data_IF_850801635575
#
_entry.id   IF_850801635575
#
_cell.length_a   1.000
_cell.length_b   1.000
_cell.length_c   1.000
_cell.angle_alpha   90.00
_cell.angle_beta   90.00
_cell.angle_gamma   90.00
#
_symmetry.space_group_name_H-M   'P 1'
#
loop_
_entity.id
_entity.type
_entity.pdbx_description
1 polymer ?
#
# COMPACT_ATOMS: atom_id res chain seq x y z
N UNK A 1 -28.88 44.90 -0.68
CA UNK A 1 -27.78 45.16 -0.79
C UNK A 1 -26.89 44.63 0.17
N UNK A 2 -26.29 43.97 -0.60
CA UNK A 2 -24.52 43.98 -0.67
C UNK A 2 -23.83 43.60 0.51
N UNK A 3 -23.70 41.98 0.22
CA UNK A 3 -22.44 41.04 -0.23
C UNK A 3 -22.52 39.56 -0.61
N UNK A 4 -22.60 39.27 -1.50
CA UNK A 4 -22.14 37.66 -1.65
C UNK A 4 -20.28 37.79 -1.85
N UNK A 5 -19.92 36.82 -1.45
CA UNK A 5 -18.22 36.10 -1.50
C UNK A 5 -17.96 35.91 -2.44
N UNK A 6 -17.03 36.36 -3.15
CA UNK A 6 -16.42 36.07 -4.60
C UNK A 6 -15.39 35.19 -4.55
N UNK A 7 -15.62 34.07 -5.52
CA UNK A 7 -15.20 32.46 -5.54
C UNK A 7 -13.52 32.78 -5.93
N UNK A 8 -12.38 32.66 -5.50
CA UNK A 8 -11.10 32.96 -6.12
C UNK A 8 -10.03 33.18 -4.93
N UNK A 9 -9.81 32.26 -3.88
CA UNK A 9 -8.95 32.63 -2.88
C UNK A 9 -8.58 31.10 -2.77
N UNK A 10 -7.05 31.33 -3.82
CA UNK A 10 -6.15 29.99 -3.31
C UNK A 10 -6.02 29.54 -2.11
N UNK A 11 -6.42 28.22 -1.47
CA UNK A 11 -5.98 27.56 -0.89
C UNK A 11 -4.55 28.06 0.28
N UNK A 12 -5.15 28.52 1.23
CA UNK A 12 -3.46 29.27 2.29
C UNK A 12 -2.52 28.15 2.00
N UNK A 13 -1.25 28.42 1.82
CA UNK A 13 -0.19 27.28 1.77
C UNK A 13 0.01 26.68 2.74
N UNK A 14 0.04 26.74 4.25
CA UNK A 14 0.37 27.16 5.33
C UNK A 14 -0.65 25.75 5.86
N UNK A 15 -1.51 25.55 5.50
CA UNK A 15 -3.08 24.68 5.77
C UNK A 15 -2.37 23.04 4.70
N UNK A 16 -1.97 23.67 3.94
CA UNK A 16 -1.22 22.21 2.99
C UNK A 16 -0.10 21.61 3.52
N UNK A 17 0.98 22.55 4.22
CA UNK A 17 1.77 22.50 4.91
C UNK A 17 1.67 21.84 6.14
N UNK A 18 1.13 21.72 7.10
CA UNK A 18 0.37 21.42 8.03
C UNK A 18 -0.21 19.96 8.17
N UNK A 19 -0.78 19.58 6.38
CA UNK A 19 -1.51 18.10 6.42
C UNK A 19 -0.42 17.40 5.99
N UNK A 20 0.45 17.73 5.09
CA UNK A 20 1.56 17.14 4.49
C UNK A 20 2.64 16.92 5.25
N UNK A 21 2.35 17.69 6.15
CA UNK A 21 3.70 17.55 7.78
C UNK A 21 3.26 16.53 8.60
N UNK A 22 1.66 16.50 8.46
CA UNK A 22 1.67 14.98 9.38
C UNK A 22 1.56 13.61 8.64
N UNK A 23 1.88 13.93 7.21
CA UNK A 23 1.81 12.20 6.47
C UNK A 23 3.21 12.31 6.40
N UNK A 24 3.84 13.20 6.80
CA UNK A 24 5.96 13.06 6.27
C UNK A 24 6.44 13.01 7.53
N UNK A 25 5.80 12.92 8.84
CA UNK A 25 6.58 13.04 10.50
C UNK A 25 7.46 14.36 10.64
N UNK A 26 8.38 14.45 9.34
CA UNK A 26 9.33 15.52 9.35
C UNK A 26 9.61 16.55 8.16
N UNK A 27 10.49 18.08 8.88
CA UNK A 27 10.47 18.53 7.55
C UNK A 27 11.69 17.82 6.41
N UNK A 28 12.30 18.26 7.47
CA UNK A 28 13.80 17.04 6.85
C UNK A 28 13.63 16.26 5.60
N UNK A 29 12.56 14.94 5.93
CA UNK A 29 11.83 14.16 5.13
C UNK A 29 11.64 15.03 3.51
N UNK A 30 10.89 15.61 4.12
CA UNK A 30 9.43 16.31 3.21
C UNK A 30 10.84 17.18 2.06
N UNK A 31 11.93 17.77 2.69
CA UNK A 31 13.19 18.55 1.60
C UNK A 31 13.91 17.74 0.97
N UNK A 32 14.01 16.56 1.45
CA UNK A 32 15.04 15.40 0.55
C UNK A 32 13.73 14.87 -0.06
N UNK A 33 12.71 14.70 0.03
CA UNK A 33 11.64 13.81 -1.11
C UNK A 33 11.01 15.47 -2.29
N UNK A 34 10.96 16.46 -1.85
CA UNK A 34 10.71 17.28 -2.87
C UNK A 34 11.18 17.58 -4.01
N UNK A 35 12.28 17.26 -4.03
CA UNK A 35 12.78 16.83 -5.85
C UNK A 35 12.25 16.15 -6.79
N UNK A 36 12.16 15.10 -5.50
CA UNK A 36 10.97 13.84 -6.53
C UNK A 36 9.47 14.31 -6.93
N UNK A 37 8.97 15.07 -6.14
CA UNK A 37 7.93 15.62 -6.13
C UNK A 37 7.90 16.41 -7.43
N UNK A 38 8.95 17.58 -7.63
CA UNK A 38 8.75 18.34 -8.60
C UNK A 38 8.74 17.96 -9.97
N UNK A 39 9.18 16.49 -10.29
CA UNK A 39 9.62 15.92 -11.36
C UNK A 39 8.37 15.30 -11.39
N UNK A 40 7.81 14.82 -10.07
CA UNK A 40 6.50 14.09 -9.99
C UNK A 40 5.22 14.73 -11.00
N UNK A 41 4.87 15.68 -11.16
CA UNK A 41 4.10 16.44 -12.02
C UNK A 41 3.90 15.60 -13.70
N UNK A 42 4.68 15.64 -14.00
CA UNK A 42 4.49 14.92 -15.44
C UNK A 42 4.52 13.71 -15.17
N UNK A 43 5.26 12.62 -13.91
CA UNK A 43 4.69 11.26 -13.73
C UNK A 43 3.62 11.09 -13.63
N UNK A 44 3.19 12.28 -12.75
CA UNK A 44 1.65 12.08 -12.14
C UNK A 44 0.68 12.05 -13.61
N UNK A 45 0.73 13.59 -14.10
CA UNK A 45 -0.20 13.54 -15.39
C UNK A 45 -0.17 12.39 -16.51
N UNK A 46 0.93 11.71 -16.76
CA UNK A 46 1.11 10.64 -17.33
C UNK A 46 0.26 9.51 -16.72
N UNK A 47 0.72 9.31 -15.58
CA UNK A 47 0.02 8.08 -14.86
C UNK A 47 -1.54 8.73 -14.62
N UNK A 48 -2.04 9.74 -14.69
CA UNK A 48 -3.61 10.38 -14.73
C UNK A 48 -4.23 9.97 -16.16
N UNK A 49 -3.46 10.33 -16.92
CA UNK A 49 -3.72 9.92 -18.10
C UNK A 49 -3.67 8.75 -18.30
N UNK A 50 -2.77 7.91 -18.20
CA UNK A 50 -3.08 6.69 -18.21
C UNK A 50 -4.10 5.78 -18.26
N UNK A 51 -4.72 6.41 -16.76
CA UNK A 51 -5.79 5.85 -15.92
C UNK A 51 -7.09 6.12 -16.43
N UNK A 52 -7.10 7.35 -17.00
CA UNK A 52 -8.02 8.16 -18.16
C UNK A 52 -8.63 6.92 -18.85
N UNK A 53 -7.40 6.57 -19.49
CA UNK A 53 -7.57 6.12 -20.71
C UNK A 53 -7.58 4.71 -20.81
N UNK A 54 -7.75 4.25 -19.49
CA UNK A 54 -7.68 2.70 -18.90
C UNK A 54 -9.55 3.04 -18.65
N UNK A 55 -9.76 3.55 -18.70
CA UNK A 55 -11.30 3.78 -18.65
C UNK A 55 -12.18 3.80 -19.87
N UNK A 56 -11.77 3.68 -20.93
CA UNK A 56 -12.39 3.79 -22.32
C UNK A 56 -12.51 2.45 -23.22
N UNK A 57 -12.12 1.44 -22.94
CA UNK A 57 -12.24 0.08 -23.62
C UNK A 57 -13.88 -0.23 -23.47
N UNK A 58 -14.03 -0.09 -21.61
CA UNK A 58 -15.21 -1.31 -21.86
C UNK A 58 -16.55 -0.20 -22.76
N UNK A 59 -16.49 1.27 -22.51
CA UNK A 59 -16.96 2.42 -23.63
C UNK A 59 -16.93 2.00 -25.13
N UNK A 60 -15.91 1.83 -25.46
CA UNK A 60 -15.84 1.34 -26.95
C UNK A 60 -16.46 0.01 -27.43
N UNK A 61 -16.14 -0.96 -26.49
CA UNK A 61 -16.84 -2.15 -26.44
C UNK A 61 -18.73 -2.30 -26.44
N UNK A 62 -19.11 -1.34 -25.49
CA UNK A 62 -20.36 -0.92 -26.04
C UNK A 62 -20.92 -0.35 -27.29
N UNK A 63 -19.82 0.53 -27.81
CA UNK A 63 -19.79 1.14 -29.14
C UNK A 63 -20.17 0.20 -30.14
N UNK A 64 -18.79 -0.65 -30.16
CA UNK A 64 -18.61 -1.86 -30.87
C UNK A 64 -19.79 -3.15 -30.89
N UNK A 65 -20.84 -3.75 -29.98
CA UNK A 65 -21.67 -4.18 -30.18
C UNK A 65 -22.95 -3.36 -30.55
N UNK A 66 -23.39 -2.08 -29.55
CA UNK A 66 -24.64 -1.15 -29.81
C UNK A 66 -24.60 -0.65 -31.47
N UNK A 67 -23.60 -0.52 -32.05
CA UNK A 67 -23.10 0.47 -33.85
C UNK A 67 -22.83 -1.11 -34.40
N UNK A 68 -22.27 -1.97 -33.86
CA UNK A 68 -21.54 -2.44 -35.43
C UNK A 68 -22.45 -4.32 -34.68
N UNK A 69 -22.51 -5.06 -34.05
CA UNK A 69 -23.18 -6.13 -33.82
C UNK A 69 -24.83 -6.12 -33.57
N UNK A 70 -25.28 -5.20 -33.06
CA UNK A 70 -26.73 -4.90 -33.19
C UNK A 70 -27.12 -4.65 -34.45
N UNK A 71 -26.65 -3.26 -34.56
CA UNK A 71 -26.78 -2.90 -36.08
C UNK A 71 -26.66 -2.83 -37.20
N UNK A 72 -25.86 -4.49 -37.46
CA UNK A 72 -25.83 -4.99 -38.31
C UNK A 72 -24.63 -4.50 -39.29
N UNK A 73 -23.57 -3.42 -39.18
CA UNK A 73 -23.24 -2.38 -39.43
C UNK A 73 -21.58 -2.94 -39.43
N UNK A 74 -21.26 -3.64 -40.57
CA UNK A 74 -19.54 -3.87 -40.53
C UNK A 74 -18.67 -2.73 -40.93
N UNK A 75 -18.65 -1.82 -41.19
CA UNK A 75 -17.95 -0.20 -40.92
C UNK A 75 -18.00 -0.08 -39.97
N UNK A 76 -19.04 0.05 -38.87
CA UNK A 76 -18.98 0.63 -38.06
C UNK A 76 -18.51 -0.44 -36.78
N UNK A 77 -18.36 -1.66 -37.24
CA UNK A 77 -17.84 -2.72 -36.32
C UNK A 77 -16.22 -2.38 -36.59
N UNK A 78 -15.56 -2.47 -37.81
CA UNK A 78 -14.32 -2.32 -37.74
C UNK A 78 -13.88 -1.24 -37.57
N UNK A 79 -14.68 -0.20 -37.78
CA UNK A 79 -13.79 1.31 -37.35
C UNK A 79 -13.63 0.98 -35.37
N UNK A 80 -14.97 0.88 -35.03
CA UNK A 80 -15.03 0.81 -33.11
C UNK A 80 -13.91 -0.55 -32.58
N UNK A 81 -13.95 -1.24 -33.71
CA UNK A 81 -12.89 -2.64 -33.18
C UNK A 81 -11.44 -1.88 -33.43
N UNK A 82 -11.01 -1.46 -34.25
CA UNK A 82 -9.68 -0.63 -34.74
C UNK A 82 -9.58 0.05 -33.76
N UNK A 83 -10.45 1.17 -33.15
CA UNK A 83 -10.61 2.58 -32.08
C UNK A 83 -10.18 1.53 -30.96
N UNK A 84 -10.88 0.96 -30.74
CA UNK A 84 -10.65 -0.41 -29.46
C UNK A 84 -8.95 -0.45 -29.23
N UNK A 85 -8.37 -1.52 -30.24
CA UNK A 85 -7.50 -1.96 -30.27
C UNK A 85 -6.21 -0.63 -30.15
N UNK A 86 -6.45 0.22 -30.97
CA UNK A 86 -5.86 1.31 -30.82
C UNK A 86 -5.92 1.95 -29.44
N UNK A 87 -6.53 2.50 -29.11
CA UNK A 87 -6.46 2.90 -27.21
C UNK A 87 -5.67 2.15 -26.52
N UNK A 88 -5.96 0.46 -27.19
CA UNK A 88 -5.28 -0.49 -26.05
C UNK A 88 -4.32 -0.29 -26.05
N UNK A 89 -3.30 -0.32 -27.24
CA UNK A 89 -1.81 0.15 -27.48
C UNK A 89 -1.36 1.48 -26.80
N UNK A 90 -2.11 2.39 -26.91
CA UNK A 90 -1.73 3.53 -26.36
C UNK A 90 -1.60 3.73 -24.81
N UNK A 91 -2.72 2.89 -24.38
CA UNK A 91 -2.93 2.90 -23.12
C UNK A 91 -1.84 1.85 -22.27
N UNK A 92 -1.32 0.89 -23.08
CA UNK A 92 0.02 -0.29 -22.60
C UNK A 92 1.03 0.67 -22.84
N UNK A 93 1.27 1.60 -23.87
CA UNK A 93 2.61 2.23 -24.08
C UNK A 93 2.47 3.27 -23.11
N UNK A 94 1.73 4.02 -22.87
CA UNK A 94 1.46 4.94 -21.48
C UNK A 94 1.83 4.40 -20.21
N UNK A 95 1.23 3.71 -20.11
CA UNK A 95 1.12 2.77 -18.73
C UNK A 95 2.67 2.80 -18.48
N UNK A 96 3.43 1.75 -19.30
CA UNK A 96 4.67 1.19 -19.59
C UNK A 96 5.49 2.27 -19.58
N UNK A 97 5.71 3.74 -20.06
CA UNK A 97 6.26 4.68 -20.14
C UNK A 97 6.18 4.90 -18.59
N UNK A 98 4.91 5.32 -17.86
CA UNK A 98 4.99 5.66 -16.53
C UNK A 98 4.98 5.23 -15.73
N UNK A 99 5.33 3.80 -15.72
CA UNK A 99 5.86 2.40 -14.73
C UNK A 99 7.44 2.83 -15.04
N UNK A 100 7.83 2.92 -15.87
CA UNK A 100 9.64 2.98 -16.01
C UNK A 100 9.94 3.91 -15.13
N UNK A 101 9.56 5.16 -15.72
CA UNK A 101 10.42 6.50 -15.08
C UNK A 101 9.40 6.53 -14.06
N UNK A 102 8.85 5.46 -13.12
CA UNK A 102 8.28 5.83 -12.06
C UNK A 102 9.29 5.05 -11.40
N UNK A 103 9.49 4.66 -11.79
CA UNK A 103 10.49 3.17 -10.99
C UNK A 103 12.04 3.97 -10.95
N UNK A 104 12.47 4.40 -12.23
CA UNK A 104 13.44 5.70 -12.21
C UNK A 104 13.97 6.34 -10.94
N UNK A 105 12.62 7.01 -10.76
CA UNK A 105 12.55 7.97 -9.69
C UNK A 105 12.32 6.90 -7.92
N UNK A 106 11.78 5.94 -8.49
CA UNK A 106 12.10 4.84 -7.53
C UNK A 106 13.16 4.71 -6.82
N UNK A 107 14.00 4.32 -7.19
CA UNK A 107 15.32 4.11 -7.02
C UNK A 107 16.07 4.65 -6.75
N UNK A 108 16.07 6.16 -7.24
CA UNK A 108 16.84 7.38 -7.37
C UNK A 108 16.19 7.99 -5.84
N UNK A 109 15.27 7.94 -5.38
CA UNK A 109 14.43 8.67 -4.45
C UNK A 109 15.30 7.67 -3.09
N UNK A 110 14.98 6.36 -3.24
CA UNK A 110 15.61 5.24 -2.59
C UNK A 110 17.17 5.10 -1.92
N UNK A 111 18.30 5.56 -2.91
CA UNK A 111 19.41 5.84 -2.61
C UNK A 111 19.59 7.02 -1.84
N UNK A 112 19.21 8.18 -2.31
CA UNK A 112 19.20 9.41 -1.86
C UNK A 112 18.89 9.33 -0.17
N UNK A 113 17.77 8.46 0.20
CA UNK A 113 17.65 8.60 1.49
C UNK A 113 18.42 7.42 2.01
N UNK A 114 18.72 6.32 1.51
CA UNK A 114 19.66 5.17 2.28
C UNK A 114 20.98 6.08 2.32
N UNK A 115 21.49 7.16 1.65
CA UNK A 115 22.36 8.32 1.49
C UNK A 115 22.15 9.14 3.02
N UNK A 116 21.77 9.53 2.76
CA UNK A 116 20.96 10.33 4.12
C UNK A 116 21.13 9.84 5.78
N UNK A 117 20.51 8.82 5.62
CA UNK A 117 20.20 7.56 6.70
C UNK A 117 21.70 7.47 7.34
N UNK A 118 22.72 7.25 5.89
CA UNK A 118 23.99 6.77 6.31
C UNK A 118 24.77 8.17 6.72
N UNK A 119 24.53 8.75 6.42
CA UNK A 119 25.52 10.21 6.93
C UNK A 119 24.85 10.51 8.90
N UNK A 120 23.50 10.08 8.99
CA UNK A 120 23.07 10.82 9.84
C UNK A 120 23.87 9.36 10.78
N UNK A 121 23.67 8.35 10.79
CA UNK A 121 24.62 7.10 11.54
C UNK A 121 25.89 7.27 11.52
N UNK A 122 26.65 7.90 10.63
CA UNK A 122 28.13 8.13 10.54
C UNK A 122 28.62 9.39 11.37
N UNK A 123 27.42 10.32 11.54
CA UNK A 123 27.66 11.45 12.45
C UNK A 123 27.38 11.09 14.04
N UNK A 124 27.08 10.24 14.40
CA UNK A 124 26.30 9.52 15.81
C UNK A 124 27.26 9.56 16.86
N UNK A 125 26.94 9.47 17.85
CA UNK A 125 28.38 9.44 18.84
C UNK A 125 28.90 8.26 19.10
N UNK A 126 29.89 8.02 19.65
CA UNK A 126 30.19 6.55 19.62
C UNK A 126 29.12 5.40 21.02
N UNK A 127 29.12 6.48 21.98
CA UNK A 127 28.42 6.06 23.08
C UNK A 127 26.63 5.64 22.49
N UNK A 128 26.05 6.00 21.36
CA UNK A 128 24.84 6.02 20.87
C UNK A 128 25.30 4.76 19.80
N UNK A 129 26.27 4.25 19.10
CA UNK A 129 27.02 3.13 18.61
C UNK A 129 27.05 1.80 19.60
N UNK A 130 27.14 2.25 20.65
CA UNK A 130 27.85 1.28 21.41
C UNK A 130 26.22 0.22 21.97
N UNK A 131 25.49 0.80 22.12
CA UNK A 131 24.29 0.90 22.42
C UNK A 131 23.91 -0.08 21.13
N UNK A 132 23.50 0.09 20.03
CA UNK A 132 23.01 -0.73 19.10
C UNK A 132 23.30 -1.74 18.08
N UNK A 133 22.63 -2.52 18.12
CA UNK A 133 23.01 -3.88 17.31
C UNK A 133 23.33 -2.99 15.78
N UNK A 134 24.09 -3.69 14.70
CA UNK A 134 24.72 -4.04 13.39
C UNK A 134 23.12 -4.23 12.88
N UNK A 135 22.78 -4.90 13.33
CA UNK A 135 21.58 -5.49 12.85
C UNK A 135 20.32 -4.54 12.90
N UNK A 136 19.78 -3.70 14.16
CA UNK A 136 19.41 -2.67 14.19
C UNK A 136 19.36 -1.10 12.83
N UNK A 137 20.16 -1.19 13.06
CA UNK A 137 21.13 0.23 11.92
C UNK A 137 20.62 -0.56 10.48
N UNK A 138 21.13 -1.50 10.29
CA UNK A 138 20.73 -2.23 9.13
C UNK A 138 19.25 -2.30 8.91
N UNK A 139 18.59 -2.43 9.80
CA UNK A 139 16.92 -2.54 9.64
C UNK A 139 16.36 -1.19 9.15
N UNK A 140 17.06 -0.11 9.72
CA UNK A 140 16.39 1.15 9.52
C UNK A 140 16.92 1.87 8.25
N UNK A 141 18.07 1.45 7.99
CA UNK A 141 18.84 2.27 6.26
C UNK A 141 18.29 1.37 5.51
N UNK A 142 17.96 0.49 5.69
CA UNK A 142 17.50 -0.52 4.06
C UNK A 142 15.79 -0.87 4.73
N UNK A 143 15.17 -1.59 5.17
CA UNK A 143 13.76 -1.64 5.58
C UNK A 143 13.15 0.08 6.17
N UNK A 144 13.24 0.53 7.08
CA UNK A 144 12.40 1.58 7.12
C UNK A 144 12.44 2.74 6.12
N UNK A 145 13.86 3.11 5.33
CA UNK A 145 14.22 3.75 4.06
C UNK A 145 13.09 2.74 2.64
N UNK A 146 13.05 1.76 3.03
CA UNK A 146 12.38 0.71 1.56
C UNK A 146 10.97 1.22 1.89
N UNK A 147 10.47 1.47 2.73
CA UNK A 147 8.69 1.47 3.56
C UNK A 147 8.32 3.00 3.17
N UNK A 148 9.60 3.71 3.75
CA UNK A 148 9.23 5.52 3.42
C UNK A 148 9.11 5.54 2.07
N UNK A 149 10.01 5.16 1.10
CA UNK A 149 10.02 5.45 -0.50
C UNK A 149 8.57 4.44 -0.78
N UNK A 150 8.79 3.25 -0.62
CA UNK A 150 7.38 2.49 -1.50
C UNK A 150 6.23 3.65 -0.89
N UNK A 151 6.03 3.68 0.28
CA UNK A 151 4.55 4.68 0.64
C UNK A 151 4.56 5.85 0.12
N UNK A 152 5.56 6.83 0.17
CA UNK A 152 5.53 7.68 -1.00
C UNK A 152 5.56 7.72 -2.06
N UNK A 153 5.62 6.78 -3.24
CA UNK A 153 5.78 6.33 -4.62
C UNK A 153 4.46 6.27 -4.55
N UNK A 154 4.07 5.09 -3.61
CA UNK A 154 2.36 4.33 -4.28
C UNK A 154 1.13 5.60 -3.59
N UNK A 155 1.17 6.42 -3.01
CA UNK A 155 0.46 7.51 -2.96
C UNK A 155 0.13 8.53 -3.33
N UNK A 156 1.52 8.61 -4.29
CA UNK A 156 1.94 9.31 -5.17
C UNK A 156 0.95 8.96 -6.70
N UNK A 157 1.76 7.89 -7.36
CA UNK A 157 1.30 7.17 -8.45
C UNK A 157 -0.41 6.09 -8.30
N UNK A 158 -0.07 5.65 -7.54
CA UNK A 158 -1.12 4.77 -7.03
C UNK A 158 -2.28 4.63 -6.71
N UNK A 159 -1.89 5.86 -5.73
CA UNK A 159 -3.31 6.18 -5.08
C UNK A 159 -4.07 7.21 -6.03
N UNK A 160 -3.29 8.08 -6.68
CA UNK A 160 -4.16 9.25 -7.44
C UNK A 160 -4.87 8.18 -8.81
N UNK A 161 -3.98 7.43 -9.27
CA UNK A 161 -4.33 7.26 -10.23
C UNK A 161 -5.74 6.12 -10.02
N UNK A 162 -5.97 5.69 -8.33
CA UNK A 162 -6.76 4.80 -8.25
C UNK A 162 -8.19 5.40 -7.75
N UNK A 163 -8.00 6.82 -7.33
CA UNK A 163 -8.90 7.82 -7.22
C UNK A 163 -9.45 8.30 -8.30
N UNK A 164 -8.93 8.52 -9.49
CA UNK A 164 -9.20 8.83 -11.23
C UNK A 164 -9.69 7.89 -11.43
N UNK A 165 -9.65 6.44 -11.58
CA UNK A 165 -10.10 5.30 -11.92
C UNK A 165 -11.40 4.95 -10.90
N UNK A 166 -11.72 5.47 -9.50
CA UNK A 166 -12.99 5.35 -9.05
C UNK A 166 -13.46 6.39 -9.40
N UNK A 167 -13.73 7.57 -9.20
CA UNK A 167 -14.52 9.01 -9.84
C UNK A 167 -14.78 8.35 -11.03
N UNK A 168 -13.57 8.69 -11.97
CA UNK A 168 -14.06 8.67 -13.23
C UNK A 168 -15.01 7.51 -13.46
N UNK A 169 -14.85 5.81 -13.17
CA UNK A 169 -15.21 4.52 -13.60
C UNK A 169 -16.77 4.65 -12.91
N UNK A 170 -17.06 5.75 -11.75
CA UNK A 170 -18.40 5.33 -10.82
C UNK A 170 -19.08 6.44 -11.93
N UNK A 171 -18.84 7.73 -12.33
CA UNK A 171 -19.35 8.68 -12.98
C UNK A 171 -19.89 7.74 -14.23
N UNK A 172 -19.01 7.10 -15.02
CA UNK A 172 -19.61 6.61 -15.90
C UNK A 172 -20.75 5.47 -16.31
N UNK A 173 -20.62 4.57 -14.56
CA UNK A 173 -21.54 3.71 -14.31
C UNK A 173 -22.57 4.44 -14.18
N UNK A 174 -22.81 5.53 -13.67
CA UNK A 174 -23.94 6.44 -13.30
C UNK A 174 -24.74 6.89 -14.87
N UNK A 175 -23.58 7.50 -15.56
CA UNK A 175 -24.14 7.83 -17.05
C UNK A 175 -24.53 6.78 -17.88
N UNK A 176 -24.07 5.53 -17.97
CA UNK A 176 -25.09 4.07 -17.77
C UNK A 176 -26.41 3.77 -17.80
N UNK A 177 -26.44 3.82 -16.35
CA UNK A 177 -27.58 3.71 -16.07
C UNK A 177 -27.55 3.78 -14.36
N UNK A 178 -28.28 4.97 -13.84
CA UNK A 178 -28.69 5.59 -12.58
C UNK A 178 -29.00 4.67 -11.24
N UNK A 179 -30.06 4.24 -11.66
CA UNK A 179 -30.69 2.78 -10.94
C UNK A 179 -29.67 1.95 -10.68
N UNK A 180 -29.35 1.33 -11.40
CA UNK A 180 -28.15 -0.09 -11.43
C UNK A 180 -27.03 0.60 -10.64
N UNK A 181 -26.54 1.57 -10.94
CA UNK A 181 -25.12 2.18 -10.01
C UNK A 181 -25.63 2.40 -8.96
N UNK A 182 -26.72 2.89 -8.44
CA UNK A 182 -26.94 2.85 -7.29
C UNK A 182 -27.12 1.82 -6.33
N UNK A 183 -28.10 0.55 -6.59
CA UNK A 183 -28.12 -0.79 -6.26
C UNK A 183 -26.24 -1.62 -6.25
N UNK A 184 -25.47 -1.18 -6.67
CA UNK A 184 -24.08 -1.43 -6.67
C UNK A 184 -23.40 -0.83 -6.04
N UNK A 185 -23.98 0.12 -5.62
CA UNK A 185 -23.15 1.29 -4.87
C UNK A 185 -23.66 1.15 -3.51
N UNK A 186 -24.92 0.63 -3.12
CA UNK A 186 -25.44 -0.03 -1.89
C UNK A 186 -25.08 -0.87 -1.51
N UNK A 187 -24.56 -2.25 -2.38
CA UNK A 187 -23.91 -3.56 -1.83
C UNK A 187 -22.40 -3.48 -1.24
N UNK A 188 -21.69 -2.42 -1.46
CA UNK A 188 -20.41 -1.68 -0.87
C UNK A 188 -20.60 -2.17 0.52
N UNK A 189 -21.47 -0.89 1.08
CA UNK A 189 -21.74 -0.70 2.83
C UNK A 189 -21.96 -1.89 3.60
N UNK A 190 -22.44 -3.07 2.95
CA UNK A 190 -22.81 -4.60 3.37
C UNK A 190 -21.30 -5.21 3.66
N UNK A 191 -21.03 -5.66 2.55
CA UNK A 191 -19.26 -5.56 2.58
C UNK A 191 -18.58 -4.85 3.76
N UNK A 192 -18.50 -3.61 3.46
CA UNK A 192 -17.89 -3.47 4.39
C UNK A 192 -17.86 -3.83 6.25
N UNK A 193 -19.69 -3.28 6.36
CA UNK A 193 -19.87 -3.46 7.62
C UNK A 193 -19.80 -4.83 8.35
N UNK A 194 -19.73 -6.02 7.54
CA UNK A 194 -19.42 -7.37 7.57
C UNK A 194 -18.00 -7.38 7.88
N UNK A 195 -16.79 -6.69 7.07
CA UNK A 195 -15.88 -6.92 7.40
C UNK A 195 -15.21 -5.88 8.68
N UNK A 196 -15.91 -5.18 9.17
CA UNK A 196 -15.95 -4.09 10.02
C UNK A 196 -16.25 -4.98 11.58
N UNK A 197 -17.15 -5.98 11.57
CA UNK A 197 -17.71 -6.74 12.34
C UNK A 197 -16.85 -7.73 12.69
N UNK A 198 -16.69 -8.52 11.28
CA UNK A 198 -15.84 -9.39 11.69
C UNK A 198 -14.20 -9.24 12.50
N UNK A 199 -13.76 -7.93 11.89
CA UNK A 199 -12.36 -7.39 13.02
C UNK A 199 -11.91 -8.01 13.96
N UNK A 200 -12.64 -7.79 15.26
CA UNK A 200 -12.23 -7.97 16.43
C UNK A 200 -12.18 -9.47 16.76
N UNK A 201 -12.77 -10.90 15.61
CA UNK A 201 -12.62 -12.07 16.20
C UNK A 201 -11.52 -12.26 15.26
N UNK A 202 -11.14 -11.87 13.83
CA UNK A 202 -9.86 -11.98 13.64
C UNK A 202 -8.38 -11.69 14.15
N UNK A 203 -8.64 -10.66 14.74
CA UNK A 203 -7.56 -9.89 15.49
C UNK A 203 -7.61 -11.11 17.02
N UNK A 204 -8.80 -11.46 17.03
CA UNK A 204 -8.01 -12.30 18.52
C UNK A 204 -7.57 -13.99 17.63
N UNK A 205 -8.28 -14.57 16.95
CA UNK A 205 -7.78 -15.65 16.48
C UNK A 205 -6.38 -15.62 15.82
N UNK A 206 -6.08 -14.48 15.26
CA UNK A 206 -4.55 -14.84 14.88
C UNK A 206 -3.85 -14.35 16.48
N UNK A 207 -4.04 -13.55 16.92
CA UNK A 207 -3.30 -13.40 18.43
C UNK A 207 -3.04 -14.98 18.74
N UNK A 208 -4.03 -15.09 19.03
CA UNK A 208 -3.91 -16.70 19.86
C UNK A 208 -3.00 -17.59 18.89
N UNK A 209 -3.42 -17.99 17.73
CA UNK A 209 -2.36 -18.73 17.18
C UNK A 209 -0.82 -18.10 16.89
N UNK A 210 -0.65 -16.67 17.30
CA UNK A 210 1.06 -16.11 17.76
C UNK A 210 1.44 -16.36 18.86
N UNK A 211 0.36 -16.36 19.60
CA UNK A 211 0.82 -16.62 21.52
C UNK A 211 1.20 -18.18 21.11
N UNK A 212 0.38 -19.43 20.96
CA UNK A 212 0.53 -20.46 20.86
C UNK A 212 2.05 -21.05 19.89
N UNK A 213 2.13 -20.27 18.78
CA UNK A 213 3.56 -20.24 18.18
C UNK A 213 4.90 -19.82 19.13
N UNK A 214 4.49 -19.07 19.81
CA UNK A 214 5.86 -18.41 21.03
C UNK A 214 5.90 -19.01 21.78
N UNK A 215 5.05 -19.84 22.23
CA UNK A 215 4.60 -21.37 23.67
C UNK A 215 5.75 -22.50 22.86
N UNK A 216 5.53 -22.79 22.05
CA UNK A 216 6.34 -23.74 21.25
C UNK A 216 7.99 -23.59 20.53
N UNK A 217 7.85 -22.01 20.35
CA UNK A 217 9.47 -22.15 19.96
C UNK A 217 10.06 -21.39 21.04
N UNK A 218 9.61 -21.15 22.29
CA UNK A 218 9.94 -21.37 23.57
C UNK A 218 11.08 -22.62 24.34
N UNK A 219 9.61 -23.38 24.40
CA UNK A 219 9.78 -24.80 24.28
C UNK A 219 11.20 -25.37 23.13
N UNK A 220 11.13 -25.30 22.29
CA UNK A 220 12.42 -26.03 21.53
C UNK A 220 13.73 -25.15 21.66
N UNK A 221 13.80 -24.13 22.32
CA UNK A 221 14.50 -22.77 22.35
C UNK A 221 15.40 -23.88 23.85
N UNK A 222 14.24 -23.44 25.13
CA UNK A 222 14.54 -24.37 26.43
C UNK A 222 15.58 -26.01 26.04
N UNK A 223 14.86 -26.62 25.14
CA UNK A 223 15.31 -28.32 24.82
C UNK A 223 16.78 -27.97 24.02
N UNK A 224 16.79 -26.77 23.29
CA UNK A 224 18.31 -26.99 22.95
C UNK A 224 19.22 -26.44 23.40
N UNK A 225 18.98 -25.04 24.47
CA UNK A 225 20.03 -25.07 25.47
C UNK A 225 20.41 -25.83 26.56
N UNK A 226 19.10 -26.78 27.13
CA UNK A 226 19.10 -27.65 28.01
C UNK A 226 19.29 -29.13 27.52
N UNK A 227 19.99 -29.06 26.54
CA UNK A 227 20.38 -30.76 25.62
C UNK A 227 21.11 -31.55 26.83
N UNK A 228 21.81 -31.49 27.35
CA UNK A 228 22.83 -31.96 27.96
C UNK A 228 22.25 -32.24 29.43
N UNK A 229 21.67 -31.42 29.95
CA UNK A 229 20.72 -31.79 31.56
C UNK A 229 19.72 -32.37 30.98
N UNK A 230 19.24 -32.29 30.32
CA UNK A 230 17.48 -33.65 30.19
C UNK A 230 18.10 -34.70 29.30
N UNK A 231 19.73 -35.16 28.92
CA UNK A 231 19.88 -36.27 28.43
C UNK A 231 20.36 -37.01 30.09
N UNK A 232 21.19 -35.94 30.65
CA UNK A 232 21.91 -36.40 32.08
C UNK A 232 20.77 -37.09 33.23
N UNK A 233 18.96 -36.74 33.06
CA UNK A 233 18.28 -36.51 33.56
C UNK A 233 17.40 -37.78 32.94
N UNK A 234 17.41 -38.38 31.80
CA UNK A 234 16.76 -39.47 31.19
C UNK A 234 15.27 -38.58 30.87
N UNK A 235 15.12 -37.07 30.81
CA UNK A 235 13.65 -36.67 30.63
C UNK A 235 13.48 -36.10 29.24
N UNK A 236 13.96 -36.99 27.98
CA UNK A 236 13.50 -36.65 27.06
C UNK A 236 12.11 -37.08 26.18
N UNK A 237 11.28 -37.76 26.64
CA UNK A 237 9.88 -38.48 26.69
C UNK A 237 9.30 -37.27 27.48
N UNK A 238 8.94 -36.82 28.57
CA UNK A 238 8.97 -35.51 29.26
C UNK A 238 8.97 -34.51 28.54
N UNK A 239 10.14 -33.84 27.79
CA UNK A 239 10.18 -32.95 26.64
C UNK A 239 9.53 -33.16 25.97
N UNK A 240 9.81 -34.24 25.09
CA UNK A 240 9.02 -34.42 23.79
C UNK A 240 7.75 -34.24 23.82
N UNK A 241 6.94 -34.93 25.11
CA UNK A 241 5.75 -35.03 25.76
C UNK A 241 4.78 -33.46 25.27
N UNK A 242 5.84 -32.59 26.27
CA UNK A 242 5.61 -30.92 26.78
C UNK A 242 5.09 -30.11 25.27
N UNK A 243 6.35 -30.48 24.46
CA UNK A 243 6.50 -30.23 22.77
C UNK A 243 5.38 -30.72 22.44
N UNK A 244 5.21 -31.23 22.20
CA UNK A 244 3.76 -32.13 21.41
C UNK A 244 2.24 -31.92 22.36
N UNK A 245 2.25 -31.45 23.52
CA UNK A 245 1.40 -30.84 23.91
C UNK A 245 1.27 -29.10 23.25
N UNK A 246 2.23 -28.39 23.21
CA UNK A 246 2.48 -27.28 22.66
C UNK A 246 2.04 -26.99 21.13
N UNK A 247 2.85 -27.98 20.45
CA UNK A 247 2.19 -28.32 19.03
C UNK A 247 0.50 -28.35 18.69
N UNK A 248 -0.02 -29.28 19.38
CA UNK A 248 -1.13 -29.46 19.63
C UNK A 248 -1.92 -28.60 19.77
N UNK A 249 -1.48 -27.64 20.46
CA UNK A 249 -2.47 -26.16 21.01
C UNK A 249 -1.91 -25.50 19.99
N UNK A 250 -1.12 -25.21 19.33
CA UNK A 250 -0.45 -24.25 17.66
C UNK A 250 -1.61 -25.25 16.81
N UNK A 251 -1.60 -26.00 16.47
CA UNK A 251 -2.28 -27.37 15.78
C UNK A 251 -3.92 -26.19 15.59
N UNK A 252 -4.21 -26.86 16.75
CA UNK A 252 -5.87 -26.09 17.01
C UNK A 252 -5.83 -24.73 16.99
N UNK A 253 -4.83 -23.53 17.37
CA UNK A 253 -4.71 -22.21 17.02
C UNK A 253 -4.92 -22.10 15.65
N UNK A 254 -4.21 -22.63 14.92
CA UNK A 254 -4.14 -22.25 13.42
C UNK A 254 -5.05 -23.10 12.83
N UNK A 255 -5.56 -24.06 13.10
CA UNK A 255 -7.04 -24.62 12.42
C UNK A 255 -7.99 -23.71 13.03
N UNK A 256 -8.39 -23.01 14.25
CA UNK A 256 -9.34 -21.85 14.10
C UNK A 256 -9.29 -20.93 13.46
N UNK A 257 -8.10 -20.85 12.92
CA UNK A 257 -7.68 -19.29 12.34
C UNK A 257 -7.94 -19.49 10.94
N UNK A 258 -7.59 -20.45 10.32
CA UNK A 258 -8.29 -20.88 8.86
C UNK A 258 -9.78 -21.04 8.56
N UNK A 259 -10.10 -21.47 9.54
CA UNK A 259 -11.34 -21.65 9.66
C UNK A 259 -12.40 -20.15 9.75
N UNK A 260 -12.11 -20.00 10.52
CA UNK A 260 -12.19 -18.42 10.70
C UNK A 260 -11.75 -16.64 9.22
N UNK A 261 -10.66 -17.45 8.81
CA UNK A 261 -10.46 -16.89 7.69
C UNK A 261 -11.29 -17.30 6.54
N UNK A 262 -11.68 -18.53 5.97
CA UNK A 262 -12.47 -19.23 5.21
C UNK A 262 -13.89 -18.49 5.39
N UNK A 263 -14.23 -18.20 6.06
CA UNK A 263 -15.64 -17.31 6.93
C UNK A 263 -15.54 -15.82 6.19
N UNK A 264 -14.17 -15.01 6.73
CA UNK A 264 -14.12 -14.05 5.95
C UNK A 264 -13.54 -13.38 4.88
N UNK A 265 -13.62 -15.07 3.96
CA UNK A 265 -13.39 -14.55 2.76
C UNK A 265 -14.31 -15.18 1.75
N UNK A 266 -15.41 -15.97 2.23
CA UNK A 266 -16.59 -16.49 1.47
C UNK A 266 -17.47 -15.81 1.97
N UNK A 267 -18.06 -15.34 3.15
CA UNK A 267 -18.99 -14.29 2.93
C UNK A 267 -18.78 -13.12 1.91
N UNK A 268 -17.89 -12.46 1.82
CA UNK A 268 -17.63 -11.48 0.91
C UNK A 268 -17.92 -11.60 -0.40
N UNK A 269 -17.64 -13.15 -0.87
CA UNK A 269 -17.36 -13.53 -1.92
C UNK A 269 -18.86 -13.81 -2.49
N UNK A 270 -20.03 -14.74 -1.37
CA UNK A 270 -21.33 -14.93 -1.46
C UNK A 270 -21.90 -13.14 -1.65
N UNK A 271 -22.08 -12.61 -1.05
CA UNK A 271 -22.53 -11.31 -1.23
C UNK A 271 -22.34 -10.22 -2.49
N UNK A 272 -20.77 -10.44 -2.86
CA UNK A 272 -20.68 -10.19 -4.31
C UNK A 272 -20.80 -10.44 -5.54
N UNK A 273 -20.94 -12.06 -5.07
CA UNK A 273 -21.52 -12.98 -6.23
C UNK A 273 -23.62 -12.88 -6.56
N UNK A 274 -24.29 -12.74 -5.23
CA UNK A 274 -25.59 -12.14 -5.18
C UNK A 274 -25.75 -10.48 -5.32
N UNK A 275 -24.63 -10.05 -5.20
CA UNK A 275 -24.55 -8.98 -5.83
C UNK A 275 -24.31 -8.89 -7.42
N UNK A 276 -23.55 -9.61 -7.94
CA UNK A 276 -23.73 -9.42 -9.36
C UNK A 276 -24.98 -9.90 -9.63
N UNK A 277 -25.42 -11.13 -9.14
CA UNK A 277 -26.35 -11.83 -10.02
C UNK A 277 -27.44 -10.68 -10.21
N UNK A 278 -27.94 -10.24 -8.74
CA UNK A 278 -28.59 -8.92 -8.74
C UNK A 278 -28.94 -7.83 -9.90
N UNK A 279 -27.39 -7.56 -9.98
CA UNK A 279 -26.92 -6.32 -11.14
C UNK A 279 -27.57 -7.23 -12.69
N UNK A 280 -26.96 -8.13 -12.49
CA UNK A 280 -27.24 -9.31 -13.94
C UNK A 280 -29.00 -9.02 -14.25
N UNK A 281 -29.83 -9.24 -13.05
CA UNK A 281 -31.34 -9.46 -13.34
C UNK A 281 -31.76 -8.26 -13.29
N UNK A 282 -31.70 -7.23 -12.78
CA UNK A 282 -31.79 -5.88 -12.78
C UNK A 282 -31.60 -4.58 -14.08
N UNK A 283 -30.31 -5.11 -14.12
CA UNK A 283 -29.90 -5.01 -15.92
C UNK A 283 -29.94 -5.50 -17.49
N UNK A 284 -30.65 -6.97 -16.64
CA UNK A 284 -31.21 -7.36 -18.26
C UNK A 284 -32.97 -7.10 -18.12
N UNK A 285 -33.42 -6.85 -16.91
CA UNK A 285 -34.62 -5.99 -17.28
C UNK A 285 -34.66 -4.82 -17.78
N UNK A 286 -33.67 -3.88 -17.31
CA UNK A 286 -33.82 -2.70 -17.82
C UNK A 286 -33.29 -2.97 -19.67
N UNK A 287 -32.15 -4.08 -19.77
CA UNK A 287 -32.61 -3.95 -21.07
C UNK A 287 -33.78 -4.52 -22.67
N UNK A 288 -34.38 -5.41 -21.67
CA UNK A 288 -35.82 -5.87 -21.55
C UNK A 288 -36.96 -4.87 -21.84
N UNK A 289 -36.58 -3.50 -21.42
CA UNK A 289 -37.61 -2.51 -21.09
C UNK A 289 -37.21 -1.34 -22.45
N UNK A 290 -35.94 -1.41 -22.39
CA UNK A 290 -35.12 -0.71 -23.52
C UNK A 290 -34.73 0.82 -22.51
N UNK A 291 -34.71 0.56 -21.59
CA UNK A 291 -34.17 1.76 -20.94
C UNK A 291 -32.61 1.85 -20.69
N UNK A 292 -31.85 0.31 -21.24
CA UNK A 292 -30.37 0.81 -21.31
C UNK A 292 -30.22 -0.66 -23.01
N UNK A 293 -29.10 -0.03 -23.84
CA UNK A 293 -28.62 -1.00 -24.12
C UNK A 293 -27.94 -2.02 -23.89
N UNK A 294 -28.22 -3.30 -25.10
CA UNK A 294 -27.22 -4.18 -24.82
C UNK A 294 -25.72 -4.13 -24.55
N UNK A 295 -24.78 -3.09 -25.62
CA UNK A 295 -23.88 -2.66 -25.23
C UNK A 295 -23.69 -2.46 -23.64
N UNK A 296 -24.68 -1.09 -24.00
CA UNK A 296 -24.45 -0.49 -22.32
C UNK A 296 -24.21 -1.44 -20.79
N UNK A 297 -25.43 -2.62 -20.88
CA UNK A 297 -25.47 -3.33 -20.35
C UNK A 297 -23.66 -4.57 -20.15
N UNK A 298 -23.65 -4.94 -21.20
CA UNK A 298 -22.02 -5.27 -20.82
C UNK A 298 -21.15 -4.35 -20.50
N UNK A 299 -20.38 -2.80 -21.51
CA UNK A 299 -19.82 -1.67 -20.52
C UNK A 299 -20.09 -1.89 -19.03
N UNK A 300 -21.80 -2.08 -18.41
CA UNK A 300 -21.80 -1.30 -17.11
C UNK A 300 -21.07 -2.92 -16.14
N UNK A 301 -21.45 -3.82 -16.84
CA UNK A 301 -20.55 -4.95 -15.61
C UNK A 301 -18.80 -5.40 -16.42
N UNK A 302 -18.26 -4.75 -17.07
CA UNK A 302 -17.23 -4.62 -17.79
C UNK A 302 -16.49 -3.82 -16.62
N UNK A 303 -17.22 -2.21 -16.19
CA UNK A 303 -16.63 -1.26 -15.19
C UNK A 303 -16.60 -1.86 -13.84
N UNK A 304 -18.13 -2.53 -13.75
CA UNK A 304 -18.17 -2.54 -12.32
C UNK A 304 -16.90 -3.75 -11.73
N UNK A 305 -16.50 -4.73 -12.98
CA UNK A 305 -15.73 -5.56 -12.35
C UNK A 305 -14.02 -4.68 -12.36
N UNK A 306 -14.40 -3.99 -13.20
CA UNK A 306 -12.91 -2.86 -13.33
C UNK A 306 -12.92 -2.24 -12.31
N UNK A 307 -14.25 -1.41 -11.55
CA UNK A 307 -13.56 -1.11 -10.17
C UNK A 307 -13.15 -1.27 -9.04
N UNK A 308 -13.05 -2.67 -9.11
CA UNK A 308 -12.42 -3.41 -7.88
C UNK A 308 -11.12 -3.32 -7.57
N UNK A 309 -10.67 -3.31 -8.52
CA UNK A 309 -8.98 -2.76 -8.74
C UNK A 309 -8.23 -1.68 -8.07
N UNK A 310 -9.01 -0.13 -8.62
CA UNK A 310 -9.17 0.47 -7.04
C UNK A 310 -9.23 0.88 -6.06
N UNK A 311 -10.28 -0.29 -5.88
CA UNK A 311 -10.34 -0.01 -4.33
C UNK A 311 -9.48 -0.74 -3.38
N UNK A 312 -9.04 -1.83 -4.24
CA UNK A 312 -8.13 -2.81 -4.01
C UNK A 312 -6.66 -2.14 -3.78
N UNK A 313 -6.38 -1.04 -4.54
CA UNK A 313 -5.39 -0.07 -4.61
C UNK A 313 -4.85 0.60 -3.26
N UNK A 314 -6.47 1.87 -2.98
CA UNK A 314 -6.41 2.08 -2.01
C UNK A 314 -6.51 1.38 -0.61
N UNK A 315 -7.30 0.27 -0.40
CA UNK A 315 -7.38 -0.57 0.90
C UNK A 315 -5.66 -1.20 0.85
N UNK A 316 -4.63 -1.32 -0.24
CA UNK A 316 -3.25 -1.35 -0.08
C UNK A 316 -2.40 -0.43 0.70
N UNK A 317 -2.97 0.67 0.27
CA UNK A 317 -2.38 2.01 0.57
C UNK A 317 -2.85 2.20 2.28
N UNK A 318 -4.31 1.84 2.84
CA UNK A 318 -4.44 2.15 4.43
C UNK A 318 -3.45 1.43 5.01
N UNK A 319 -3.01 0.32 4.67
CA UNK A 319 -2.46 -0.76 5.44
C UNK A 319 -0.93 -0.26 5.33
N UNK A 320 -0.20 0.20 4.07
CA UNK A 320 1.04 0.39 4.10
C UNK A 320 0.81 1.80 5.15
N UNK A 321 -0.42 2.30 4.85
CA UNK A 321 0.17 3.57 6.44
C UNK A 321 0.85 3.07 7.37
N UNK A 322 0.19 1.94 8.11
CA UNK A 322 0.48 1.66 9.41
C UNK A 322 1.75 1.35 9.27
N UNK A 323 2.43 0.46 8.12
CA UNK A 323 4.12 0.13 8.45
C UNK A 323 4.89 1.73 8.33
N UNK A 324 4.55 2.17 7.49
CA UNK A 324 4.99 3.84 7.23
C UNK A 324 5.30 4.35 8.42
N UNK A 325 4.17 4.70 8.85
CA UNK A 325 4.42 5.18 10.30
C UNK A 325 5.52 4.85 11.32
N UNK A 326 5.19 3.61 11.44
CA UNK A 326 6.26 3.07 12.11
C UNK A 326 7.55 3.30 12.02
N UNK A 327 7.93 3.29 10.79
CA UNK A 327 9.18 3.33 10.23
C UNK A 327 9.76 4.26 9.93
N UNK A 328 8.90 5.92 9.98
CA UNK A 328 9.21 7.02 10.21
C UNK A 328 9.83 7.26 11.66
N UNK A 329 8.68 6.71 12.61
CA UNK A 329 9.03 7.22 13.99
C UNK A 329 10.52 6.89 14.69
N UNK A 330 10.98 5.51 13.59
CA UNK A 330 11.81 5.15 13.90
C UNK A 330 13.31 5.57 13.37
N UNK A 331 13.18 6.46 12.11
CA UNK A 331 14.07 7.23 11.36
C UNK A 331 13.89 8.54 12.48
N UNK A 332 12.73 9.24 12.95
CA UNK A 332 12.80 10.53 13.67
C UNK A 332 13.13 10.28 15.18
N UNK A 333 13.46 8.55 16.04
CA UNK A 333 14.08 8.81 17.08
C UNK A 333 15.79 9.21 16.61
N UNK A 334 15.92 8.14 15.68
CA UNK A 334 17.34 8.27 15.01
C UNK A 334 17.68 9.53 14.63
N UNK A 335 17.26 10.65 14.28
CA UNK A 335 17.42 12.16 14.40
C UNK A 335 17.54 12.88 15.35
N UNK A 336 16.82 12.33 16.42
CA UNK A 336 16.39 13.25 17.21
C UNK A 336 18.09 12.88 18.81
N UNK A 337 18.45 12.13 18.05
CA UNK A 337 19.54 11.81 18.98
C UNK A 337 20.71 12.85 18.94
N UNK A 338 21.24 13.98 19.60
CA UNK A 338 22.50 14.61 19.52
C UNK A 338 23.34 13.89 18.29
N UNK A 339 24.21 14.70 17.50
CA UNK A 339 25.31 14.03 17.00
C UNK A 339 26.30 14.06 17.89
N UNK A 340 27.05 13.33 17.41
CA UNK A 340 28.77 13.00 18.85
C UNK A 340 29.42 14.50 18.22
N UNK A 341 30.01 15.11 19.48
CA UNK A 341 30.67 16.30 19.92
C UNK A 341 31.77 15.58 18.93
N UNK A 342 32.41 16.86 17.70
CA UNK A 342 33.82 16.66 16.98
C UNK A 342 34.92 16.36 18.23
N UNK A 343 35.18 14.86 17.63
CA UNK A 343 36.21 14.39 18.36
C UNK A 343 37.83 15.05 18.03
N UNK A 344 37.29 16.47 17.23
CA UNK A 344 38.76 16.71 16.62
C UNK A 344 38.84 18.29 16.66
N UNK A 345 39.35 18.92 17.33
CA UNK A 345 39.54 20.61 17.03
C UNK A 345 39.55 20.92 16.01
N UNK A 346 38.65 21.82 15.51
CA UNK A 346 38.95 22.49 14.19
C UNK A 346 40.05 23.21 13.54
N UNK A 347 40.86 22.97 14.49
CA UNK A 347 42.35 23.50 14.29
C UNK A 347 43.10 21.87 14.86
N UNK A 348 43.21 20.95 14.59
CA UNK A 348 44.35 20.30 14.80
C UNK A 348 45.62 21.05 15.39
N UNK A 349 46.27 20.13 16.65
CA UNK A 349 47.44 20.96 16.93
C UNK A 349 48.53 20.21 16.30
N UNK A 350 49.79 20.76 15.86
CA UNK A 350 50.80 20.13 15.27
C UNK A 350 51.07 18.91 15.85
N UNK A 351 51.12 17.99 15.46
CA UNK A 351 51.86 16.87 16.17
C UNK A 351 53.31 16.99 16.85
N UNK A 352 53.37 16.79 18.21
CA UNK A 352 54.85 17.41 19.04
C UNK A 352 55.93 16.47 18.50
N UNK A 353 57.16 17.04 18.05
CA UNK A 353 58.34 16.15 17.35
C UNK A 353 58.38 15.13 18.68
N UNK A 354 58.41 13.84 18.44
CA UNK A 354 58.58 12.68 19.60
C UNK A 354 58.38 11.13 19.28
N UNK A 355 58.43 10.76 20.28
CA UNK A 355 58.07 9.11 19.87
C UNK A 355 56.59 8.88 20.28
N UNK A 356 55.66 10.00 20.27
CA UNK A 356 54.54 9.55 20.64
C UNK A 356 54.04 9.05 22.61
N UNK A 357 54.56 9.58 23.16
CA UNK A 357 54.66 9.33 24.78
C UNK A 357 53.24 9.46 25.01
N UNK A 358 52.52 8.48 25.86
CA UNK A 358 50.94 8.79 26.05
C UNK A 358 50.84 8.67 27.74
N UNK A 359 50.13 9.63 27.98
CA UNK A 359 50.05 9.70 29.60
C UNK A 359 48.99 9.71 30.08
N UNK A 360 48.58 9.09 31.45
CA UNK A 360 47.21 8.67 31.55
C UNK A 360 47.13 9.49 33.19
N UNK A 361 46.53 10.82 32.91
CA UNK A 361 46.30 11.42 34.35
C UNK A 361 45.35 10.68 34.98
N UNK A 362 45.26 9.83 35.96
CA UNK A 362 44.21 9.48 36.54
C UNK A 362 43.04 10.32 37.55
#
# INVERSE_FOLDING_TARGET
MTDLPVPGRAFPARMRRRLILRAFGSQWLFDRLRPYLGRGLLLLALGLLAAALALVPPWLTKLVIDRGLVARDSGALVTWSAALLGVGFVTLGLSSLSNILHMRASVAMLADLRLALARLVLGRSPHWRSGQQAGEIMARLDGDAGEVQQFAFNLTLTGASAVVRLLGGAALLFALNAKLALAAVLLAPFELLFLTWARPKTEAVTRAARAARGDLASRLTEMVQGLMPIQAAGGEGAVLAAIGRAQDGLNRALLRAQVWGEVTRTVPATLAALARAGVVLLGGFAVIDGSLTLGGFVAFLAYLAFLTGPVQSLLGLWQARVRVTAALERIEALRRDPPGEPRWPERPAAMPAGQGALTLDG
#
